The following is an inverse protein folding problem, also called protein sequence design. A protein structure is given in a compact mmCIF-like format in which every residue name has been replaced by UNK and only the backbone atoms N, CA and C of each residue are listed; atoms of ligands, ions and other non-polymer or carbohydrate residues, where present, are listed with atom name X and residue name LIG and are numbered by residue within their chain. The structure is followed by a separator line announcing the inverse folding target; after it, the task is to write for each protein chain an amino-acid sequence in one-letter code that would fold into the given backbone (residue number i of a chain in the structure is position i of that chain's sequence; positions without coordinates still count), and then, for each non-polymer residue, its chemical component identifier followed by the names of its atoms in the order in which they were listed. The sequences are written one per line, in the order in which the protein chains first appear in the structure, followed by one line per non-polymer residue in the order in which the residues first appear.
data_IF_813346073646
#
_entry.id   IF_813346073646
#
_cell.length_a   1.000
_cell.length_b   1.000
_cell.length_c   1.000
_cell.angle_alpha   90.00
_cell.angle_beta   90.00
_cell.angle_gamma   90.00
#
_symmetry.space_group_name_H-M   'P 1'
#
loop_
_entity.id
_entity.type
_entity.pdbx_description
1 polymer ?
#
# COMPACT_ATOMS: atom_id res chain seq x y z
N UNK A 1 -23.95 -11.05 4.39
CA UNK A 1 -23.89 -9.91 5.58
C UNK A 1 -23.63 -8.52 4.49
N UNK A 2 -24.37 -7.58 5.33
CA UNK A 2 -24.41 -5.84 4.77
C UNK A 2 -22.91 -5.36 5.41
N UNK A 3 -21.85 -4.93 5.04
CA UNK A 3 -20.86 -4.07 5.61
C UNK A 3 -20.78 -2.98 4.90
N UNK A 4 -20.11 -1.82 5.64
CA UNK A 4 -19.55 -0.64 5.36
C UNK A 4 -17.93 -0.45 5.39
N UNK A 5 -17.49 -0.20 4.51
CA UNK A 5 -15.86 0.14 4.30
C UNK A 5 -15.98 2.11 4.49
N UNK A 6 -14.83 2.12 5.57
CA UNK A 6 -14.72 3.45 5.71
C UNK A 6 -13.37 3.85 6.03
N UNK A 7 -12.59 4.73 5.93
CA UNK A 7 -11.09 5.51 6.07
C UNK A 7 -10.39 5.58 4.41
N UNK A 8 -10.36 4.51 3.99
CA UNK A 8 -9.85 4.72 2.48
C UNK A 8 -10.39 6.04 1.58
N UNK A 9 -9.98 6.68 1.40
CA UNK A 9 -10.07 7.88 0.01
C UNK A 9 -11.09 7.90 -1.11
N UNK A 10 -10.73 7.00 -1.68
CA UNK A 10 -11.78 6.40 -2.72
C UNK A 10 -11.98 5.04 -3.74
N UNK A 11 -13.00 4.39 -3.97
CA UNK A 11 -13.03 3.12 -4.47
C UNK A 11 -13.79 3.23 -6.34
N UNK A 12 -13.22 2.86 -7.20
CA UNK A 12 -12.02 2.39 -7.33
C UNK A 12 -11.36 3.38 -7.56
N UNK A 13 -9.85 3.15 -6.85
CA UNK A 13 -8.36 3.90 -7.14
C UNK A 13 -7.62 2.73 -6.71
N UNK A 14 -6.45 3.54 -8.07
CA UNK A 14 -4.64 2.17 -7.60
C UNK A 14 -4.09 3.22 -6.96
N UNK A 15 -3.80 4.35 -6.77
CA UNK A 15 -3.32 5.38 -6.17
C UNK A 15 -2.67 5.59 -5.06
N UNK A 16 -3.08 4.44 -3.81
CA UNK A 16 -2.81 4.21 -2.69
C UNK A 16 -3.00 2.43 -2.34
N UNK A 17 -1.82 1.92 -1.35
CA UNK A 17 -2.32 0.90 -0.82
C UNK A 17 -3.50 0.47 0.03
N UNK A 18 -4.13 1.13 0.42
CA UNK A 18 -5.24 1.04 1.53
C UNK A 18 -6.73 1.17 0.59
N UNK A 19 -6.28 2.06 -0.57
CA UNK A 19 -7.38 1.66 -1.61
C UNK A 19 -7.62 0.77 -2.42
N UNK A 20 -6.17 0.29 -2.74
CA UNK A 20 -6.14 -0.90 -3.24
C UNK A 20 -6.79 -2.24 -2.45
N UNK A 21 -6.01 -2.23 -1.56
CA UNK A 21 -6.65 -3.41 -0.16
C UNK A 21 -8.01 -3.40 -0.17
N UNK A 22 -8.38 -2.06 0.05
CA UNK A 22 -10.16 -2.02 0.47
C UNK A 22 -11.16 -2.38 -1.30
N UNK A 23 -10.32 -2.16 -1.97
CA UNK A 23 -10.91 -2.59 -3.25
C UNK A 23 -11.01 -3.86 -3.61
N UNK A 24 -10.11 -3.78 -3.60
CA UNK A 24 -10.03 -6.00 -3.57
C UNK A 24 -10.54 -6.48 -2.84
N UNK A 25 -10.26 -6.16 -1.36
CA UNK A 25 -11.22 -6.32 -0.23
C UNK A 25 -12.57 -7.07 -0.59
N UNK A 26 -12.98 -5.88 -0.55
CA UNK A 26 -14.43 -5.04 -0.74
C UNK A 26 -15.44 -6.33 -2.40
N UNK A 27 -14.51 -6.49 -3.28
CA UNK A 27 -15.02 -7.01 -4.43
C UNK A 27 -14.55 -8.73 -3.91
N UNK A 28 -13.54 -8.97 -3.39
CA UNK A 28 -14.01 -10.34 -3.01
C UNK A 28 -14.95 -10.88 -2.06
N UNK A 29 -15.55 -9.81 -0.86
CA UNK A 29 -16.67 -10.00 -0.12
C UNK A 29 -17.82 -9.87 -0.78
N UNK A 30 -18.08 -9.06 -2.00
CA UNK A 30 -19.23 -9.55 -3.06
C UNK A 30 -19.39 -10.80 -3.43
N UNK A 31 -18.43 -11.48 -4.23
CA UNK A 31 -18.23 -12.75 -4.98
C UNK A 31 -18.56 -13.65 -3.91
N UNK A 32 -18.69 -13.89 -2.81
CA UNK A 32 -19.05 -14.38 -1.43
C UNK A 32 -20.11 -13.61 -0.92
N UNK A 33 -21.15 -13.34 -1.45
CA UNK A 33 -22.29 -12.88 -1.70
C UNK A 33 -22.83 -12.16 -0.23
N UNK A 34 -21.56 -11.01 -0.04
CA UNK A 34 -21.89 -10.35 0.91
C UNK A 34 -22.63 -8.72 0.55
N UNK A 35 -23.21 -8.12 0.83
CA UNK A 35 -23.26 -6.55 0.43
C UNK A 35 -22.26 -6.02 0.83
N UNK A 36 -21.43 -5.24 0.25
CA UNK A 36 -20.53 -4.15 0.50
C UNK A 36 -21.10 -2.79 0.18
N UNK A 37 -20.84 -1.58 1.23
CA UNK A 37 -20.37 -0.50 0.77
C UNK A 37 -19.44 0.25 0.91
N UNK A 38 -18.97 1.19 0.48
CA UNK A 38 -17.50 1.82 0.30
C UNK A 38 -17.83 3.48 0.34
N UNK A 39 -17.52 4.06 1.35
CA UNK A 39 -17.82 5.23 2.15
C UNK A 39 -16.88 6.37 1.42
N UNK A 40 -16.47 6.91 -0.36
CA UNK A 40 -16.08 7.78 -1.06
C UNK A 40 -15.94 8.96 -0.55
N UNK A 41 -14.38 9.58 -0.13
CA UNK A 41 -14.29 11.25 0.20
C UNK A 41 -15.01 11.91 -1.26
N UNK A 42 -15.07 13.29 -0.72
CA UNK A 42 -15.55 13.95 -1.91
C UNK A 42 -14.17 15.10 -1.93
N UNK A 43 -14.28 15.90 -2.96
CA UNK A 43 -13.07 16.57 -3.21
C UNK A 43 -12.27 16.51 -4.31
N UNK A 44 -11.07 17.18 -4.35
CA UNK A 44 -10.02 16.92 -5.60
C UNK A 44 -9.16 15.46 -5.07
N UNK A 45 -8.77 14.57 -5.80
CA UNK A 45 -7.65 13.64 -5.42
C UNK A 45 -6.13 13.76 -5.14
N UNK A 46 -6.00 13.07 -4.56
CA UNK A 46 -4.57 13.49 -4.35
C UNK A 46 -3.28 13.24 -5.37
N UNK A 47 -3.55 12.77 -6.47
CA UNK A 47 -2.71 13.41 -7.67
C UNK A 47 -3.02 14.33 -8.86
N UNK A 48 -4.00 14.87 -8.74
CA UNK A 48 -4.67 15.83 -9.48
C UNK A 48 -6.04 15.72 -10.23
N UNK A 49 -6.17 16.70 -10.60
CA UNK A 49 -7.91 17.01 -10.96
C UNK A 49 -7.88 15.95 -12.24
N UNK A 50 -6.97 15.73 -13.13
CA UNK A 50 -7.03 14.37 -14.74
C UNK A 50 -7.45 12.99 -13.97
N UNK A 51 -7.24 12.84 -12.86
CA UNK A 51 -7.36 11.93 -12.43
C UNK A 51 -8.37 11.04 -11.77
N UNK A 52 -9.48 12.32 -11.45
CA UNK A 52 -10.79 12.48 -10.92
C UNK A 52 -11.56 11.25 -11.74
N UNK A 53 -12.00 9.96 -11.47
CA UNK A 53 -12.69 9.20 -12.84
C UNK A 53 -13.90 9.40 -12.50
N UNK A 54 -14.86 9.61 -13.09
CA UNK A 54 -16.43 9.35 -13.17
C UNK A 54 -17.39 8.90 -11.58
N UNK A 55 -18.33 9.66 -11.35
CA UNK A 55 -19.26 9.19 -10.39
C UNK A 55 -19.75 8.06 -10.36
N UNK A 56 -19.40 7.10 -9.97
CA UNK A 56 -20.00 5.76 -9.99
C UNK A 56 -21.16 5.35 -8.49
N UNK A 57 -21.44 5.08 -8.78
CA UNK A 57 -22.87 4.47 -7.84
C UNK A 57 -22.37 3.03 -7.10
N UNK A 58 -21.52 2.64 -8.28
CA UNK A 58 -21.48 1.30 -8.39
C UNK A 58 -20.55 0.84 -8.93
N UNK A 59 -19.35 -0.30 -8.41
CA UNK A 59 -18.17 -1.07 -9.36
C UNK A 59 -18.19 -2.27 -8.78
N UNK A 60 -17.73 -3.04 -9.14
CA UNK A 60 -17.38 -4.60 -9.31
C UNK A 60 -18.79 -5.15 -8.10
N UNK A 61 -19.73 -4.83 -8.38
CA UNK A 61 -20.79 -4.73 -7.25
C UNK A 61 -20.92 -4.51 -5.60
N UNK A 62 -19.70 -3.72 -5.65
CA UNK A 62 -19.99 -2.91 -4.47
C UNK A 62 -20.30 -1.46 -4.60
N UNK A 63 -21.37 -0.94 -3.74
CA UNK A 63 -21.97 0.08 -3.31
C UNK A 63 -21.31 1.35 -3.22
N UNK A 64 -21.04 2.74 -3.43
CA UNK A 64 -20.30 3.69 -3.55
C UNK A 64 -21.06 4.66 -3.11
N UNK A 65 -20.77 5.27 -1.72
CA UNK A 65 -21.62 6.25 -1.13
C UNK A 65 -20.85 7.57 -1.46
N UNK A 66 -20.72 9.00 -1.26
CA UNK A 66 -19.55 10.24 -1.34
C UNK A 66 -19.98 10.28 0.52
N UNK A 67 -19.34 10.76 1.38
CA UNK A 67 -19.51 11.10 2.20
C UNK A 67 -18.92 12.69 2.41
N UNK A 68 -19.44 14.04 2.80
CA UNK A 68 -19.10 14.91 3.01
C UNK A 68 -17.86 15.29 3.72
N UNK A 69 -16.80 15.97 2.75
CA UNK A 69 -15.26 16.04 2.94
C UNK A 69 -14.88 17.40 2.35
N UNK A 70 -14.22 18.08 3.85
CA UNK A 70 -13.48 19.36 3.50
C UNK A 70 -12.53 19.22 2.95
N UNK A 71 -12.31 19.80 2.11
CA UNK A 71 -11.03 19.43 0.78
C UNK A 71 -9.96 20.15 1.41
N UNK A 72 -9.55 19.94 2.66
CA UNK A 72 -8.12 20.90 3.00
C UNK A 72 -7.55 19.70 3.67
N UNK A 73 -5.96 20.30 3.54
CA UNK A 73 -4.56 19.12 4.44
C UNK A 73 -5.10 18.68 6.02
N UNK A 74 -5.20 17.46 6.16
CA UNK A 74 -5.69 17.32 7.58
C UNK A 74 -7.14 17.37 7.70
N UNK A 75 -8.19 18.23 7.28
CA UNK A 75 -9.56 17.98 7.83
C UNK A 75 -10.22 16.79 7.00
N UNK A 76 -9.33 16.76 5.08
CA UNK A 76 -10.63 16.21 4.88
C UNK A 76 -10.40 14.19 4.77
N UNK A 77 -9.33 14.55 6.07
CA UNK A 77 -9.18 13.08 6.58
C UNK A 77 -10.14 12.70 7.50
N UNK A 78 -10.16 13.90 8.34
CA UNK A 78 -11.11 14.00 9.66
C UNK A 78 -12.14 13.87 8.98
N UNK A 79 -12.79 14.73 8.56
CA UNK A 79 -14.14 14.70 8.19
C UNK A 79 -15.14 14.09 7.25
N UNK A 80 -14.34 13.29 6.48
CA UNK A 80 -14.39 12.08 5.49
C UNK A 80 -14.75 11.13 6.43
N UNK A 81 -13.83 10.73 7.59
CA UNK A 81 -14.02 9.86 8.62
C UNK A 81 -15.21 9.66 9.23
N UNK A 82 -15.42 10.89 9.99
CA UNK A 82 -16.62 11.42 10.64
C UNK A 82 -17.67 10.85 10.07
N UNK A 83 -18.28 11.81 9.14
CA UNK A 83 -19.22 11.54 8.31
C UNK A 83 -19.87 9.89 7.94
N UNK A 84 -18.41 9.06 7.46
CA UNK A 84 -18.63 8.28 6.90
C UNK A 84 -18.90 6.93 8.09
N UNK A 85 -18.13 7.18 9.10
CA UNK A 85 -18.68 6.66 10.57
C UNK A 85 -20.13 6.83 11.07
N UNK A 86 -20.83 7.98 10.83
CA UNK A 86 -21.77 8.47 10.96
C UNK A 86 -23.07 7.88 10.04
N UNK A 87 -22.79 8.08 8.84
CA UNK A 87 -23.77 7.31 8.06
C UNK A 87 -23.56 6.03 8.04
N UNK A 88 -22.73 4.96 8.50
CA UNK A 88 -22.30 3.85 8.43
C UNK A 88 -22.93 3.31 10.22
N UNK A 89 -23.37 4.22 11.07
CA UNK A 89 -23.49 3.75 12.00
C UNK A 89 -25.34 3.86 12.33
N UNK A 90 -25.43 4.36 11.69
CA UNK A 90 -27.60 4.80 11.25
C UNK A 90 -28.10 3.95 9.71
N UNK A 91 -27.17 3.14 9.38
CA UNK A 91 -27.20 2.60 7.94
C UNK A 91 -27.53 1.32 7.93
N UNK A 92 -28.01 0.45 7.48
CA UNK A 92 -28.39 -1.31 7.33
C UNK A 92 -27.59 -2.09 7.44
N UNK A 93 -26.06 -1.97 8.15
CA UNK A 93 -24.67 -2.64 8.25
C UNK A 93 -24.54 -3.39 9.01
N UNK A 94 -24.70 -4.36 9.15
CA UNK A 94 -24.26 -5.50 10.15
C UNK A 94 -22.35 -5.31 10.67
N UNK A 95 -21.94 -5.44 9.98
CA UNK A 95 -20.66 -5.24 9.97
C UNK A 95 -19.74 -3.50 9.66
N UNK A 96 -18.92 -3.11 10.08
CA UNK A 96 -18.31 -1.74 9.80
C UNK A 96 -17.21 -1.68 10.08
N UNK A 97 -16.37 -2.01 8.33
CA UNK A 97 -14.99 -2.49 8.75
C UNK A 97 -14.13 -0.89 8.13
N UNK A 98 -13.39 -0.43 9.19
CA UNK A 98 -12.50 0.79 9.62
C UNK A 98 -11.10 0.49 9.00
N UNK A 99 -10.86 1.21 8.13
CA UNK A 99 -9.39 1.31 7.36
C UNK A 99 -8.55 2.63 8.09
N UNK A 100 -6.92 2.23 8.84
CA UNK A 100 -6.61 3.12 9.61
C UNK A 100 -6.30 3.59 10.53
N UNK A 101 -5.40 4.13 11.44
CA UNK A 101 -5.91 5.02 12.63
C UNK A 101 -6.40 6.10 12.59
N UNK A 102 -6.19 7.32 11.87
CA UNK A 102 -7.01 8.31 12.03
C UNK A 102 -8.85 7.98 11.84
N UNK A 103 -9.33 7.15 11.08
CA UNK A 103 -10.57 7.37 10.84
C UNK A 103 -10.96 6.14 12.25
N UNK A 104 -10.60 5.53 12.89
CA UNK A 104 -10.62 4.30 14.38
C UNK A 104 -11.03 5.57 15.29
N UNK A 105 -11.30 6.90 15.03
CA UNK A 105 -11.51 7.83 16.13
C UNK A 105 -12.78 7.97 16.75
N UNK A 106 -13.74 8.13 15.09
CA UNK A 106 -14.82 7.54 15.27
C UNK A 106 -15.60 6.60 15.11
N UNK A 107 -14.51 5.06 15.92
CA UNK A 107 -15.16 3.40 15.83
C UNK A 107 -16.05 3.55 16.78
N UNK A 108 -16.38 4.92 17.76
CA UNK A 108 -17.44 4.60 18.80
C UNK A 108 -18.71 4.54 18.40
N UNK A 109 -19.13 5.81 16.84
CA UNK A 109 -20.31 5.91 16.28
C UNK A 109 -21.03 4.40 16.15
N UNK A 110 -20.57 3.75 15.13
CA UNK A 110 -20.99 2.28 14.76
C UNK A 110 -21.46 1.59 16.07
N UNK A 111 -20.12 0.90 17.15
CA UNK A 111 -20.07 0.81 18.14
C UNK A 111 -21.16 1.03 18.98
N UNK A 112 -21.81 1.77 19.51
CA UNK A 112 -22.83 2.28 20.70
C UNK A 112 -24.09 2.08 19.52
N UNK A 113 -23.94 2.33 18.42
CA UNK A 113 -24.96 1.46 17.46
C UNK A 113 -25.11 0.38 17.59
N UNK A 114 -24.72 -0.58 18.31
CA UNK A 114 -25.01 -1.92 17.87
C UNK A 114 -24.41 -3.01 16.92
N UNK A 115 -23.56 -2.08 15.88
CA UNK A 115 -22.93 -2.48 15.10
C UNK A 115 -21.52 -3.32 14.98
N UNK A 116 -21.23 -4.58 14.33
CA UNK A 116 -19.87 -4.95 14.53
C UNK A 116 -18.59 -4.16 14.13
N UNK A 117 -17.88 -3.60 14.66
CA UNK A 117 -16.76 -2.87 14.49
C UNK A 117 -15.72 -3.36 13.91
N UNK A 118 -14.82 -3.91 13.10
CA UNK A 118 -13.53 -4.08 12.74
C UNK A 118 -12.57 -2.87 12.49
N UNK A 119 -11.54 -3.06 12.92
CA UNK A 119 -10.01 -1.75 12.34
C UNK A 119 -9.20 -2.87 11.87
N UNK A 120 -8.46 -2.76 10.15
CA UNK A 120 -7.64 -2.65 9.96
C UNK A 120 -6.38 -1.56 9.87
N UNK A 121 -5.50 -1.81 10.70
CA UNK A 121 -4.31 -0.99 10.71
C UNK A 121 -3.22 -1.52 9.73
N UNK A 122 -3.14 -0.19 8.81
CA UNK A 122 -2.04 -0.23 7.80
C UNK A 122 -0.64 -0.38 8.04
N UNK A 123 -0.40 0.02 8.85
CA UNK A 123 0.82 0.41 9.61
C UNK A 123 1.29 1.48 10.35
N UNK A 124 2.10 1.70 11.28
CA UNK A 124 1.76 2.79 12.61
C UNK A 124 1.87 4.41 11.66
N UNK A 125 0.69 4.91 11.39
CA UNK A 125 0.65 5.98 10.32
C UNK A 125 1.73 7.39 11.28
N UNK A 126 1.36 7.23 12.47
CA UNK A 126 2.35 8.35 13.77
C UNK A 126 3.65 8.39 13.49
N UNK A 127 4.63 6.83 13.08
CA UNK A 127 5.26 7.16 13.11
C UNK A 127 5.92 7.39 11.89
N UNK A 128 5.36 8.03 10.54
CA UNK A 128 5.95 9.10 9.51
C UNK A 128 6.01 10.30 10.38
N UNK A 129 7.72 10.90 9.43
CA UNK A 129 7.83 12.21 9.55
C UNK A 129 6.73 13.44 9.49
N UNK A 130 6.28 13.21 8.52
CA UNK A 130 5.39 14.42 8.12
C UNK A 130 4.29 14.24 9.62
N UNK A 131 4.17 13.60 10.38
CA UNK A 131 3.40 13.84 11.29
C UNK A 131 4.02 13.86 12.72
N UNK A 132 5.38 13.98 12.72
CA UNK A 132 5.94 14.11 13.92
C UNK A 132 5.93 15.77 14.88
N UNK A 133 5.07 15.66 15.60
CA UNK A 133 5.17 17.30 16.78
C UNK A 133 3.91 17.88 16.19
N UNK A 134 2.79 17.19 15.12
CA UNK A 134 1.87 18.10 14.72
C UNK A 134 0.37 17.39 15.14
N UNK A 135 -0.83 18.23 15.03
CA UNK A 135 -1.83 18.14 15.41
C UNK A 135 -2.43 16.23 14.57
N UNK A 136 -2.22 16.19 13.42
CA UNK A 136 -2.15 15.04 12.70
C UNK A 136 -1.49 13.76 13.69
N UNK A 137 -0.39 13.83 14.57
CA UNK A 137 0.12 12.82 15.48
C UNK A 137 -0.67 12.61 17.01
N UNK A 138 -1.41 13.41 17.29
CA UNK A 138 -2.51 13.39 18.38
C UNK A 138 -3.68 13.08 17.74
N UNK A 139 -3.97 13.78 16.53
CA UNK A 139 -5.53 12.65 16.00
C UNK A 139 -5.36 11.07 15.46
N UNK A 140 -3.95 10.89 15.35
CA UNK A 140 -3.66 9.28 14.83
C UNK A 140 -3.32 8.57 16.06
N UNK A 141 -2.83 9.00 17.10
CA UNK A 141 -2.54 8.35 18.33
C UNK A 141 -3.96 7.74 18.85
N UNK A 142 -5.25 9.11 19.14
CA UNK A 142 -6.02 8.88 19.96
C UNK A 142 -7.19 8.24 19.05
N UNK A 143 -7.02 8.10 17.84
CA UNK A 143 -8.01 7.52 16.39
C UNK A 143 -7.53 6.07 17.06
N UNK A 144 -5.93 5.53 17.25
CA UNK A 144 -5.61 3.99 17.79
C UNK A 144 -5.84 3.54 19.26
N UNK A 145 -5.95 4.46 20.37
CA UNK A 145 -6.91 4.31 21.43
C UNK A 145 -8.33 3.91 21.71
N UNK A 146 -9.06 5.00 20.61
CA UNK A 146 -10.04 4.90 20.43
C UNK A 146 -10.29 3.49 19.42
N UNK A 147 -10.01 2.84 18.61
CA UNK A 147 -10.00 1.75 17.83
C UNK A 147 -9.99 0.16 19.16
N UNK A 148 -8.63 0.54 19.88
CA UNK A 148 -8.25 -0.24 20.81
C UNK A 148 -9.83 -0.30 21.36
N UNK A 149 -10.41 0.69 22.38
CA UNK A 149 -11.33 0.75 23.18
C UNK A 149 -12.83 -0.19 22.32
N UNK A 150 -12.73 0.32 21.46
CA UNK A 150 -14.59 0.04 20.51
C UNK A 150 -14.04 -0.78 19.32
N UNK A 151 -13.10 -1.20 18.76
CA UNK A 151 -13.21 -2.39 17.51
C UNK A 151 -13.51 -3.59 18.38
N UNK A 152 -14.29 -4.48 17.97
CA UNK A 152 -14.52 -5.92 18.15
C UNK A 152 -13.01 -7.20 17.74
N UNK A 153 -12.71 -6.44 16.87
CA UNK A 153 -11.34 -6.84 16.33
C UNK A 153 -10.50 -6.01 15.33
N UNK A 154 -8.72 -5.92 15.71
CA UNK A 154 -7.75 -5.12 14.80
C UNK A 154 -7.43 -5.83 14.56
N UNK A 155 -7.28 -5.81 13.31
CA UNK A 155 -6.30 -6.29 12.22
C UNK A 155 -5.03 -5.56 12.17
N UNK A 156 -3.50 -6.27 11.95
CA UNK A 156 -2.52 -6.25 11.82
C UNK A 156 -1.82 -6.36 10.73
N UNK A 157 -1.05 -5.86 9.79
CA UNK A 157 -0.58 -6.86 8.66
C UNK A 157 0.86 -7.20 8.47
N UNK A 158 1.49 -7.07 10.10
CA UNK A 158 2.79 -7.38 10.55
C UNK A 158 3.02 -8.23 12.24
N UNK A 159 3.72 -9.03 12.45
CA UNK A 159 4.29 -9.17 13.68
C UNK A 159 4.89 -8.17 14.89
N UNK A 160 5.59 -6.99 14.27
CA UNK A 160 6.01 -6.10 14.87
C UNK A 160 4.67 -4.96 15.25
N UNK A 161 4.14 -4.89 14.15
CA UNK A 161 2.46 -3.98 14.84
C UNK A 161 1.58 -4.82 15.82
N UNK A 162 1.62 -6.05 15.36
CA UNK A 162 0.94 -6.96 16.64
C UNK A 162 1.64 -7.05 17.92
N UNK A 163 3.15 -7.09 17.91
CA UNK A 163 3.67 -7.21 19.20
C UNK A 163 3.41 -5.30 19.95
N UNK A 164 3.66 -4.52 18.90
CA UNK A 164 3.33 -3.07 19.36
C UNK A 164 2.01 -2.86 19.97
N UNK A 165 0.83 -3.24 19.66
CA UNK A 165 -0.26 -3.52 20.28
C UNK A 165 -0.38 -4.18 21.78
N UNK A 166 0.06 -5.70 22.05
CA UNK A 166 0.02 -6.16 22.92
C UNK A 166 1.32 -5.58 24.12
N UNK A 167 2.23 -4.82 23.45
CA UNK A 167 3.25 -4.70 24.49
C UNK A 167 2.58 -2.65 25.28
N UNK A 168 2.10 -2.14 23.95
CA UNK A 168 0.96 -1.09 24.81
C UNK A 168 0.05 -0.89 25.09
N UNK A 169 -1.04 -1.64 24.88
CA UNK A 169 -2.39 -1.95 25.34
C UNK A 169 -2.93 -2.65 25.98
N UNK A 170 -2.06 -3.67 25.60
CA UNK A 170 -2.39 -5.19 26.64
C UNK A 170 -4.07 -5.81 25.78
N UNK A 171 -3.49 -5.75 24.16
CA UNK A 171 -4.53 -6.00 23.53
C UNK A 171 -3.93 -6.84 22.28
N UNK A 172 -4.91 -8.34 22.35
CA UNK A 172 -4.49 -8.92 21.33
C UNK A 172 -5.27 -8.27 19.84
N UNK A 173 -4.10 -8.61 18.85
CA UNK A 173 -5.11 -8.35 17.24
C UNK A 173 -4.43 -9.45 16.50
N UNK A 174 -5.32 -9.19 15.73
CA UNK A 174 -5.36 -10.67 14.41
C UNK A 174 -4.32 -10.45 13.34
N UNK A 175 -3.38 -11.40 13.09
CA UNK A 175 -2.22 -10.80 12.18
C UNK A 175 -2.78 -11.20 10.69
N UNK A 176 -3.25 -10.46 9.87
CA UNK A 176 -3.38 -11.08 8.42
C UNK A 176 -2.57 -10.11 7.47
N UNK A 177 -1.61 -10.64 6.78
CA UNK A 177 -0.95 -10.01 6.14
C UNK A 177 -1.44 -9.59 4.32
N UNK A 178 -1.19 -8.65 3.75
CA UNK A 178 -1.80 -8.23 2.43
C UNK A 178 -1.52 -9.58 1.59
N UNK A 179 -2.02 -9.72 0.59
CA UNK A 179 -1.82 -10.63 -0.49
C UNK A 179 -2.05 -9.27 -2.21
N UNK A 180 -1.63 -10.36 -3.09
CA UNK A 180 -1.85 -9.63 -4.46
C UNK A 180 -2.42 -10.63 -5.22
N UNK A 181 -2.74 -10.28 -6.65
CA UNK A 181 -3.80 -11.05 -7.19
C UNK A 181 -2.24 -11.73 -7.95
N UNK A 182 -2.69 -12.89 -8.36
CA UNK A 182 -2.36 -13.88 -9.62
C UNK A 182 -2.15 -12.68 -10.84
N UNK A 183 -1.03 -12.76 -11.56
CA UNK A 183 -0.22 -11.91 -12.52
C UNK A 183 0.44 -12.91 -13.61
N UNK A 184 0.06 -12.50 -14.85
CA UNK A 184 0.87 -13.08 -16.48
C UNK A 184 2.08 -12.13 -16.73
N UNK A 185 2.95 -12.11 -17.04
CA UNK A 185 3.63 -11.49 -18.08
C UNK A 185 3.29 -10.71 -18.73
N UNK A 186 3.99 -9.88 -18.85
CA UNK A 186 3.82 -8.95 -20.46
C UNK A 186 4.91 -8.23 -21.27
N UNK A 187 4.72 -8.53 -22.78
CA UNK A 187 5.61 -8.59 -23.31
C UNK A 187 6.22 -6.49 -23.12
N UNK A 188 7.18 -6.44 -23.67
CA UNK A 188 7.76 -4.87 -23.20
C UNK A 188 7.34 -3.84 -24.68
N UNK A 189 6.16 -3.72 -24.82
CA UNK A 189 5.40 -3.11 -26.07
C UNK A 189 5.21 -1.61 -25.81
N UNK A 190 4.76 -1.12 -24.56
CA UNK A 190 4.69 0.45 -24.19
C UNK A 190 5.54 1.08 -23.92
N UNK A 191 6.39 0.18 -23.10
CA UNK A 191 7.62 0.32 -22.27
C UNK A 191 9.03 0.67 -22.94
N UNK A 192 9.03 -0.33 -24.61
CA UNK A 192 9.81 0.07 -25.53
C UNK A 192 9.50 1.59 -26.15
N UNK A 193 8.20 1.57 -26.71
CA UNK A 193 8.00 2.64 -27.78
C UNK A 193 8.03 3.84 -26.90
N UNK A 194 7.79 4.01 -25.41
CA UNK A 194 7.47 5.31 -24.80
C UNK A 194 9.19 5.82 -23.95
N UNK A 195 9.61 4.68 -23.66
CA UNK A 195 10.91 4.72 -23.17
C UNK A 195 12.41 4.16 -23.62
N UNK A 196 12.36 2.96 -24.53
CA UNK A 196 13.43 2.60 -25.08
C UNK A 196 13.75 1.09 -24.28
N UNK A 197 12.67 0.71 -23.58
CA UNK A 197 13.29 -0.10 -22.61
C UNK A 197 12.74 -1.67 -23.02
N UNK A 198 13.60 -2.43 -22.73
CA UNK A 198 13.83 -3.92 -22.86
C UNK A 198 13.59 -4.96 -22.01
N UNK A 199 13.66 -5.92 -22.41
CA UNK A 199 13.57 -7.28 -20.79
C UNK A 199 14.66 -7.18 -20.50
N UNK A 200 14.91 -7.12 -19.11
CA UNK A 200 16.40 -7.30 -18.30
C UNK A 200 17.39 -5.91 -18.59
N UNK A 201 16.50 -5.17 -19.58
CA UNK A 201 17.39 -3.79 -19.44
C UNK A 201 17.65 -2.28 -18.42
N UNK A 202 16.94 -2.66 -17.37
CA UNK A 202 16.83 -1.97 -16.29
C UNK A 202 15.98 -2.32 -14.99
N UNK A 203 16.64 -1.65 -14.00
CA UNK A 203 16.86 -1.56 -12.38
C UNK A 203 15.26 -0.51 -12.08
N UNK A 204 14.36 -1.60 -11.55
CA UNK A 204 12.68 -0.52 -11.28
C UNK A 204 12.69 -0.34 -9.62
N UNK A 205 12.30 0.63 -9.74
CA UNK A 205 11.55 1.51 -8.28
C UNK A 205 10.15 2.12 -9.03
N UNK A 206 9.17 1.53 -8.15
CA UNK A 206 7.85 1.86 -8.00
C UNK A 206 7.32 1.90 -6.33
N UNK A 207 6.60 3.72 -6.58
CA UNK A 207 6.31 3.64 -5.51
C UNK A 207 5.72 5.18 -5.26
N UNK A 208 5.41 5.61 -3.97
CA UNK A 208 4.84 6.74 -3.91
C UNK A 208 6.57 7.65 -3.85
N UNK A 209 6.50 8.85 -4.15
CA UNK A 209 7.53 9.58 -4.29
C UNK A 209 7.34 10.32 -3.17
N UNK A 210 8.24 9.82 -1.73
CA UNK A 210 8.10 10.49 -0.15
C UNK A 210 9.24 9.90 0.52
N UNK A 211 10.19 11.00 1.27
CA UNK A 211 10.94 11.28 1.83
C UNK A 211 11.00 8.90 2.46
N UNK A 212 9.98 8.98 2.98
CA UNK A 212 10.44 7.53 4.00
C UNK A 212 10.64 6.29 3.22
N UNK A 213 10.17 6.32 1.34
CA UNK A 213 10.52 5.46 0.24
C UNK A 213 11.74 5.52 -0.45
N UNK A 214 12.89 6.20 0.75
CA UNK A 214 14.13 6.32 0.21
C UNK A 214 15.12 6.35 -1.24
N UNK A 215 13.72 6.50 -2.38
CA UNK A 215 14.24 6.59 -3.16
C UNK A 215 15.55 7.32 -3.79
N UNK A 216 15.77 8.58 -2.58
CA UNK A 216 17.43 9.44 -2.74
C UNK A 216 18.32 8.58 -2.77
N UNK A 217 18.37 7.17 -1.77
CA UNK A 217 19.41 6.19 -1.38
C UNK A 217 19.52 5.84 -3.00
N UNK A 218 18.38 5.08 -3.79
CA UNK A 218 18.51 4.08 -4.95
C UNK A 218 19.38 5.30 -5.85
N UNK A 219 19.17 6.70 -6.20
CA UNK A 219 19.72 7.49 -7.13
C UNK A 219 21.06 7.73 -6.83
N UNK A 220 21.70 8.00 -5.41
CA UNK A 220 22.85 7.76 -4.82
C UNK A 220 23.68 6.69 -5.43
N UNK A 221 23.18 5.70 -4.83
CA UNK A 221 23.79 4.15 -5.32
C UNK A 221 23.85 3.63 -6.73
N UNK A 222 22.98 3.93 -7.71
CA UNK A 222 22.56 4.08 -8.67
C UNK A 222 23.90 5.39 -9.51
N UNK A 223 24.33 5.76 -9.24
CA UNK A 223 24.73 6.67 -9.51
C UNK A 223 26.72 6.19 -9.97
N UNK A 224 26.68 5.52 -8.78
CA UNK A 224 28.16 4.95 -8.41
C UNK A 224 28.08 3.91 -9.06
N UNK A 225 27.19 3.27 -10.31
CA UNK A 225 27.52 2.21 -11.09
C UNK A 225 27.90 2.20 -12.00
N UNK A 226 29.20 1.37 -12.68
CA UNK A 226 29.66 0.91 -13.80
C UNK A 226 28.17 -0.21 -14.41
N UNK A 227 27.06 0.42 -15.26
CA UNK A 227 26.45 -1.08 -15.59
C UNK A 227 25.72 0.02 -17.03
N UNK A 228 24.97 -0.93 -17.91
CA UNK A 228 24.43 -0.15 -19.16
C UNK A 228 23.11 -0.10 -18.76
N UNK A 229 22.44 -0.84 -18.08
CA UNK A 229 21.30 -1.11 -17.36
C UNK A 229 20.61 0.56 -17.19
N UNK A 230 19.82 1.06 -17.17
CA UNK A 230 18.68 2.15 -16.74
C UNK A 230 18.07 2.13 -15.55
N UNK A 231 18.06 2.90 -14.59
CA UNK A 231 17.30 3.21 -13.43
C UNK A 231 16.18 3.85 -14.03
N UNK A 232 14.95 3.22 -13.64
CA UNK A 232 13.15 3.49 -14.01
C UNK A 232 12.69 3.69 -12.46
N UNK A 233 12.07 4.90 -12.22
CA UNK A 233 11.93 5.20 -11.07
C UNK A 233 10.46 6.02 -11.58
N UNK A 234 9.27 5.53 -11.15
CA UNK A 234 8.22 4.80 -11.41
C UNK A 234 6.58 5.32 -10.01
N UNK A 235 6.24 6.07 -10.31
CA UNK A 235 4.91 6.69 -9.58
C UNK A 235 4.95 8.40 -9.07
N UNK A 236 4.03 8.71 -8.44
CA UNK A 236 3.79 10.05 -8.48
C UNK A 236 3.64 10.34 -6.83
N UNK A 237 3.53 11.50 -6.20
CA UNK A 237 3.05 12.27 -5.30
C UNK A 237 2.11 13.53 -5.44
N UNK A 238 1.18 12.95 -3.68
CA UNK A 238 0.12 14.02 -4.03
C UNK A 238 0.53 15.29 -3.16
N UNK A 239 1.48 15.16 -2.18
CA UNK A 239 1.76 16.59 -1.03
C UNK A 239 3.45 17.00 -1.23
N UNK A 240 4.14 16.00 -2.25
CA UNK A 240 5.40 15.83 -1.79
C UNK A 240 6.55 16.11 -3.13
N UNK A 241 5.55 17.27 -4.10
CA UNK A 241 6.28 17.74 -5.28
C UNK A 241 7.53 17.71 -5.06
N UNK A 242 8.15 18.75 -4.35
CA UNK A 242 9.23 19.14 -3.79
C UNK A 242 10.53 18.10 -3.51
N UNK A 243 9.66 17.09 -3.42
CA UNK A 243 10.78 15.51 -3.30
C UNK A 243 11.42 15.23 -4.82
N UNK A 244 10.61 15.09 -5.63
CA UNK A 244 10.53 14.97 -7.24
C UNK A 244 11.13 15.82 -7.69
N UNK A 245 11.33 16.77 -7.54
CA UNK A 245 12.01 17.96 -7.88
C UNK A 245 13.75 17.64 -7.16
N UNK A 246 13.98 17.12 -5.83
CA UNK A 246 14.80 17.17 -5.26
C UNK A 246 15.51 15.81 -5.96
N UNK A 247 14.63 14.74 -6.26
CA UNK A 247 15.34 13.49 -7.22
C UNK A 247 15.41 13.91 -8.18
N UNK A 248 15.15 14.53 -9.11
CA UNK A 248 15.56 15.25 -10.00
C UNK A 248 16.91 16.09 -10.67
N UNK A 249 17.10 16.96 -9.39
CA UNK A 249 17.91 17.54 -9.22
C UNK A 249 19.25 16.57 -9.01
N UNK A 250 19.11 15.61 -7.95
CA UNK A 250 19.96 14.64 -7.60
C UNK A 250 20.53 13.48 -8.86
N UNK A 251 19.58 13.42 -9.68
CA UNK A 251 19.60 12.73 -10.86
C UNK A 251 20.94 13.59 -11.47
N UNK A 252 20.99 14.90 -11.70
CA UNK A 252 21.79 15.85 -12.46
C UNK A 252 22.27 15.36 -13.78
N UNK A 253 20.87 15.30 -14.32
CA UNK A 253 20.92 14.31 -16.01
C UNK A 253 21.35 13.30 -16.17
N UNK A 254 21.91 12.55 -15.67
CA UNK A 254 21.89 11.43 -16.01
C UNK A 254 21.41 10.42 -17.05
N UNK A 255 20.76 10.36 -18.19
CA UNK A 255 20.16 9.91 -18.97
C UNK A 255 20.11 8.63 -19.02
N UNK A 256 20.76 7.62 -18.04
CA UNK A 256 20.25 5.97 -17.43
C UNK A 256 19.30 5.97 -16.49
N UNK A 257 19.23 7.30 -15.88
CA UNK A 257 17.63 7.60 -14.81
C UNK A 257 16.43 8.37 -15.82
N UNK A 258 15.74 7.59 -15.95
CA UNK A 258 13.98 7.75 -15.68
C UNK A 258 13.01 8.04 -15.19
N UNK A 259 12.33 9.26 -15.03
CA UNK A 259 11.16 9.73 -14.10
C UNK A 259 10.15 9.07 -15.05
N UNK A 260 9.18 8.31 -15.08
CA UNK A 260 7.99 7.76 -15.66
C UNK A 260 6.99 8.65 -15.21
N UNK A 261 6.47 9.27 -13.89
CA UNK A 261 5.46 10.06 -13.06
C UNK A 261 5.08 8.66 -13.09
N UNK A 262 3.53 8.45 -12.38
CA UNK A 262 2.27 7.78 -12.47
C UNK A 262 2.48 6.93 -12.95
N UNK A 263 2.02 5.91 -12.77
CA UNK A 263 2.07 4.65 -14.02
C UNK A 263 0.58 3.41 -13.33
N UNK A 264 0.42 3.48 -13.99
CA UNK A 264 -1.17 2.08 -13.80
C UNK A 264 -1.42 0.87 -14.94
N UNK A 265 -2.60 0.02 -15.15
CA UNK A 265 -2.28 -1.02 -16.06
C UNK A 265 -1.53 -1.59 -16.67
N UNK A 266 -1.85 -1.63 -17.97
CA UNK A 266 -0.35 -1.99 -18.51
C UNK A 266 0.74 -1.78 -18.82
N UNK A 267 0.60 -0.19 -18.17
CA UNK A 267 2.21 0.26 -18.06
C UNK A 267 2.80 -0.28 -17.10
N UNK A 268 1.93 -0.57 -15.92
CA UNK A 268 2.90 -0.93 -14.46
C UNK A 268 3.13 -2.20 -14.87
N UNK A 269 1.78 -3.37 -15.57
CA UNK A 269 1.94 -4.75 -16.10
C UNK A 269 3.54 -4.98 -16.81
N UNK A 270 3.71 -3.80 -17.81
CA UNK A 270 4.96 -4.06 -18.21
C UNK A 270 6.30 -4.05 -17.52
N UNK A 271 5.95 -3.08 -16.73
CA UNK A 271 7.44 -2.31 -16.08
C UNK A 271 7.67 -3.41 -14.98
N UNK A 272 6.73 -4.21 -14.23
CA UNK A 272 7.20 -5.43 -13.67
C UNK A 272 7.47 -6.57 -14.25
N UNK A 273 6.95 -7.00 -15.40
CA UNK A 273 6.86 -7.86 -16.25
C UNK A 273 8.69 -8.07 -16.78
N UNK A 274 9.37 -7.06 -17.30
CA UNK A 274 10.40 -6.71 -17.89
C UNK A 274 11.10 -5.98 -17.12
N UNK A 275 11.59 -5.62 -15.79
CA UNK A 275 12.39 -5.76 -14.96
C UNK A 275 13.72 -6.19 -14.66
N UNK A 276 14.80 -5.88 -14.57
CA UNK A 276 15.97 -6.86 -14.50
C UNK A 276 16.07 -7.33 -12.93
N UNK A 277 15.36 -6.24 -11.91
CA UNK A 277 15.42 -6.11 -10.45
C UNK A 277 14.38 -5.43 -10.26
N UNK A 278 13.53 -5.00 -9.06
CA UNK A 278 13.34 -4.07 -8.18
C UNK A 278 13.49 -3.79 -6.77
N UNK A 279 14.03 -2.30 -6.51
CA UNK A 279 14.46 -2.61 -5.75
C UNK A 279 13.38 -1.40 -4.87
N UNK A 280 13.30 -1.48 -3.41
CA UNK A 280 12.63 -0.98 -2.30
C UNK A 280 13.38 -0.51 -1.37
N UNK A 281 14.05 0.99 -1.09
CA UNK A 281 14.97 1.15 -0.05
C UNK A 281 14.41 2.06 0.85
N UNK A 282 12.82 1.49 1.42
CA UNK A 282 12.03 2.50 2.13
C UNK A 282 13.15 2.12 3.68
N UNK A 283 12.57 3.28 4.09
CA UNK A 283 13.28 4.04 5.74
C UNK A 283 11.60 2.99 6.75
N UNK A 284 10.54 3.03 6.24
CA UNK A 284 9.17 2.59 6.85
C UNK A 284 8.25 2.91 5.98
N UNK A 285 7.57 1.00 6.39
CA UNK A 285 6.29 0.61 5.55
C UNK A 285 5.36 -0.27 6.91
N UNK A 286 4.23 -0.55 6.22
CA UNK A 286 3.61 -1.17 7.15
C UNK A 286 3.48 -2.52 6.41
N UNK A 287 2.70 -3.09 5.27
CA UNK A 287 3.08 -4.18 3.80
C UNK A 287 3.19 -3.79 2.73
N UNK A 288 4.36 -3.48 2.41
CA UNK A 288 4.89 -2.63 0.89
C UNK A 288 3.85 -4.10 -0.10
N UNK A 289 2.75 -3.07 -0.76
CA UNK A 289 2.07 -3.96 -1.84
C UNK A 289 2.79 -4.46 -3.40
N UNK A 290 3.96 -2.91 -3.46
CA UNK A 290 4.65 -2.94 -4.65
C UNK A 290 5.49 -4.25 -4.44
N UNK A 291 5.86 -4.32 -3.21
CA UNK A 291 7.32 -5.54 -3.04
C UNK A 291 6.54 -6.85 -3.42
N UNK A 292 5.12 -7.12 -2.63
CA UNK A 292 4.86 -8.34 -3.12
C UNK A 292 4.44 -8.92 -4.40
N UNK A 293 3.55 -7.37 -5.48
CA UNK A 293 3.67 -7.38 -6.59
C UNK A 293 4.55 -7.93 -7.29
N UNK A 294 6.19 -6.91 -7.29
CA UNK A 294 7.46 -7.37 -7.69
C UNK A 294 7.48 -9.12 -7.70
N UNK A 295 7.17 -9.40 -6.81
CA UNK A 295 7.74 -11.03 -6.36
C UNK A 295 6.77 -12.11 -7.60
N UNK A 296 5.56 -11.52 -7.26
CA UNK A 296 4.55 -11.99 -8.07
C UNK A 296 4.76 -11.99 -9.64
N UNK A 297 5.18 -10.88 -10.14
CA UNK A 297 6.10 -11.13 -11.17
C UNK A 297 7.50 -11.81 -11.62
N UNK A 298 7.88 -12.42 -10.61
CA UNK A 298 9.25 -12.92 -10.39
C UNK A 298 10.51 -12.18 -10.20
N UNK A 299 10.37 -11.39 -10.39
CA UNK A 299 11.75 -10.33 -10.08
C UNK A 299 12.46 -10.64 -8.89
N UNK A 300 13.68 -10.35 -9.16
CA UNK A 300 14.84 -10.14 -8.59
C UNK A 300 14.70 -9.12 -7.52
N UNK A 301 14.68 -9.01 -6.25
CA UNK A 301 14.52 -7.55 -5.23
C UNK A 301 15.32 -7.39 -4.00
N UNK A 302 15.34 -6.35 -4.24
CA UNK A 302 16.27 -5.66 -3.34
C UNK A 302 15.61 -4.83 -2.03
N UNK A 303 15.95 -4.98 -0.83
CA UNK A 303 14.79 -4.35 -0.08
C UNK A 303 16.30 -3.61 1.00
N UNK A 304 15.60 -2.39 1.83
CA UNK A 304 16.26 -2.35 3.12
C UNK A 304 16.08 -3.68 4.37
N UNK A 305 16.77 -3.77 5.06
CA UNK A 305 16.86 -4.55 6.63
C UNK A 305 15.43 -3.90 7.49
N UNK A 306 14.41 -3.22 7.10
CA UNK A 306 13.45 -3.13 7.86
C UNK A 306 12.55 -4.36 7.98
N UNK A 307 11.87 -4.72 9.46
CA UNK A 307 11.68 -5.77 9.76
C UNK A 307 10.14 -6.09 8.84
N UNK A 308 9.56 -4.88 8.59
CA UNK A 308 8.26 -5.00 7.34
C UNK A 308 8.61 -5.52 5.98
N UNK A 309 9.84 -5.23 5.74
CA UNK A 309 10.41 -5.35 4.33
C UNK A 309 10.86 -7.20 4.10
N UNK A 310 11.38 -7.68 5.01
CA UNK A 310 12.25 -9.17 5.61
C UNK A 310 11.03 -9.66 5.88
N UNK A 311 9.83 -9.41 6.48
CA UNK A 311 9.04 -10.42 6.84
C UNK A 311 7.97 -10.58 5.39
N UNK A 312 8.12 -10.11 3.99
CA UNK A 312 7.54 -9.68 2.82
C UNK A 312 8.66 -10.84 1.87
N UNK A 313 10.03 -10.31 2.13
CA UNK A 313 10.68 -11.31 1.39
C UNK A 313 11.60 -12.78 2.02
N UNK A 314 11.27 -12.66 3.35
CA UNK A 314 12.35 -13.79 4.08
C UNK A 314 13.78 -13.99 3.15
N UNK A 315 14.17 -15.23 2.98
CA UNK A 315 15.39 -15.51 2.42
C UNK A 315 15.49 -15.31 0.98
N UNK A 316 14.21 -14.89 0.16
CA UNK A 316 13.96 -14.78 -1.11
C UNK A 316 14.17 -13.56 -1.99
N UNK A 317 15.00 -12.76 -1.53
CA UNK A 317 15.37 -10.99 -1.64
C UNK A 317 17.24 -11.06 -0.56
N UNK A 318 17.61 -9.88 -1.41
CA UNK A 318 18.43 -9.08 -1.51
C UNK A 318 18.60 -8.18 -0.24
N UNK A 319 18.89 -7.94 1.10
CA UNK A 319 18.82 -6.82 2.11
C UNK A 319 20.12 -6.31 2.07
N UNK A 320 19.50 -4.61 2.16
CA UNK A 320 20.97 -4.11 2.36
C UNK A 320 20.30 -3.31 3.39
N UNK A 321 21.35 -3.04 4.00
CA UNK A 321 20.85 -2.13 5.53
C UNK A 321 20.75 -0.36 5.19
N UNK A 322 19.54 -0.09 6.27
CA UNK A 322 18.43 1.22 5.60
C UNK A 322 19.55 2.22 5.81
N UNK A 323 19.62 3.35 4.83
CA UNK A 323 19.90 4.25 4.19
C UNK A 323 21.35 4.47 3.77
N UNK A 324 22.31 3.60 4.13
CA UNK A 324 23.23 2.74 3.64
C UNK A 324 23.47 2.56 2.17
N UNK A 325 23.47 4.24 1.25
CA UNK A 325 23.85 4.23 -0.15
C UNK A 325 24.95 3.28 -0.70
N UNK A 326 26.10 2.99 0.29
CA UNK A 326 27.50 2.16 -0.53
C UNK A 326 27.12 0.62 -0.27
N UNK A 327 26.21 0.33 0.86
CA UNK A 327 25.98 -1.00 0.75
C UNK A 327 24.72 -1.48 0.04
N UNK A 328 23.65 -0.34 -0.54
CA UNK A 328 22.61 -0.60 -1.74
C UNK A 328 23.40 -0.40 -2.93
N UNK A 329 24.91 0.04 -3.03
CA UNK A 329 25.35 0.03 -4.44
C UNK A 329 26.03 -1.21 -4.80
N UNK A 330 26.96 -1.62 -3.55
CA UNK A 330 27.51 -3.09 -3.53
C UNK A 330 26.20 -4.07 -4.35
N UNK A 331 25.39 -4.48 -3.39
CA UNK A 331 23.99 -5.43 -3.13
C UNK A 331 23.89 -5.33 -4.75
N UNK A 332 23.48 -4.07 -5.85
CA UNK A 332 23.20 -3.77 -6.95
C UNK A 332 24.39 -3.92 -7.49
N UNK A 333 25.65 -4.18 -7.28
CA UNK A 333 27.16 -4.53 -8.34
C UNK A 333 26.92 -6.29 -8.63
N UNK A 334 26.44 -6.32 -7.59
CA UNK A 334 26.26 -8.28 -7.06
C UNK A 334 25.49 -8.98 -7.35
N UNK A 335 23.91 -7.96 -7.54
CA UNK A 335 22.93 -8.82 -7.61
C UNK A 335 23.17 -9.55 -8.84
N UNK A 336 23.33 -11.13 -9.21
CA UNK A 336 23.10 -12.21 -10.03
C UNK A 336 22.98 -12.03 -11.57
N UNK A 337 23.52 -12.05 -12.26
CA UNK A 337 24.08 -11.64 -13.47
C UNK A 337 23.39 -13.18 -14.24
N UNK A 338 23.39 -14.07 -13.54
CA UNK A 338 22.63 -15.38 -13.45
C UNK A 338 21.82 -16.09 -12.31
N UNK A 339 21.43 -15.75 -11.61
CA UNK A 339 19.80 -16.85 -11.33
C UNK A 339 19.32 -17.47 -12.43
N UNK A 340 19.97 -18.72 -12.48
CA UNK A 340 19.33 -19.61 -14.03
C UNK A 340 17.78 -20.20 -13.29
N UNK A 341 16.83 -19.62 -14.21
CA UNK A 341 15.95 -19.56 -13.71
C UNK A 341 15.32 -19.18 -12.55
N UNK A 342 14.71 -17.69 -13.17
CA UNK A 342 13.84 -16.59 -12.17
C UNK A 342 13.96 -17.16 -10.72
N UNK A 343 14.59 -17.00 -9.27
CA UNK A 343 14.43 -17.40 -8.10
C UNK A 343 12.86 -18.02 -7.65
N UNK A 344 12.09 -17.62 -8.50
CA UNK A 344 10.74 -18.99 -8.62
C UNK A 344 9.90 -19.04 -9.63
N UNK A 345 10.18 -20.29 -9.79
CA UNK A 345 8.94 -21.34 -10.67
C UNK A 345 7.96 -20.15 -10.25
N UNK A 346 7.63 -20.31 -11.38
CA UNK A 346 5.85 -19.37 -11.51
C UNK A 346 5.03 -21.24 -10.70
N UNK A 347 4.81 -21.30 -9.82
CA UNK A 347 3.70 -21.77 -8.43
C UNK A 347 4.64 -21.93 -7.54
N UNK A 348 5.59 -21.76 -6.88
CA UNK A 348 6.27 -22.51 -5.92
C UNK A 348 6.79 -21.83 -4.64
N UNK A 349 6.07 -20.63 -5.26
CA UNK A 349 6.21 -19.95 -3.69
C UNK A 349 4.91 -19.92 -3.26
N UNK A 350 4.73 -20.98 -2.65
CA UNK A 350 3.39 -21.28 -1.57
C UNK A 350 3.73 -20.04 -0.55
N UNK A 351 3.73 -18.51 -1.05
CA UNK A 351 3.03 -17.73 -0.10
C UNK A 351 1.98 -18.40 0.35
N UNK A 352 1.59 -18.49 1.03
CA UNK A 352 0.24 -19.12 2.28
C UNK A 352 -0.62 -18.21 0.81
N UNK A 353 -1.35 -18.58 -0.47
CA UNK A 353 -2.33 -18.18 -1.14
C UNK A 353 -3.41 -18.09 -0.12
N UNK A 354 -3.41 -17.42 1.55
CA UNK A 354 -4.76 -16.58 2.02
C UNK A 354 -5.35 -15.77 0.82
N UNK A 355 -5.94 -16.47 0.03
CA UNK A 355 -6.97 -15.97 -0.62
C UNK A 355 -7.30 -14.84 0.25
N UNK A 356 -7.81 -13.47 0.21
CA UNK A 356 -8.72 -13.09 0.85
C UNK A 356 -9.73 -13.32 0.82
N UNK A 357 -10.50 -14.87 0.58
CA UNK A 357 -11.45 -15.11 0.77
C UNK A 357 -11.38 -16.09 1.62
N UNK A 358 -10.25 -16.74 2.15
CA UNK A 358 -10.53 -17.42 3.60
C UNK A 358 -10.56 -16.73 4.92
N UNK A 359 -9.47 -16.07 4.76
CA UNK A 359 -9.91 -14.78 5.97
C UNK A 359 -11.54 -13.87 6.36
N UNK A 360 -12.12 -13.88 5.59
CA UNK A 360 -13.31 -13.46 6.13
C UNK A 360 -14.48 -14.74 6.47
N UNK A 361 -14.23 -15.73 5.96
CA UNK A 361 -15.27 -17.01 6.52
C UNK A 361 -14.58 -17.46 8.02
N UNK A 362 -13.08 -16.97 8.83
CA UNK A 362 -12.70 -17.57 9.58
C UNK A 362 -12.94 -16.17 10.65
N UNK A 363 -13.43 -14.93 10.12
CA UNK A 363 -13.71 -13.54 10.75
C UNK A 363 -15.08 -13.90 11.81
N UNK A 364 -15.69 -14.83 10.35
CA UNK A 364 -17.36 -14.61 10.67
C UNK A 364 -17.67 -15.95 11.25
N UNK A 365 -17.17 -16.94 11.90
CA UNK A 365 -17.55 -18.00 12.24
C UNK A 365 -16.98 -18.27 13.39
N UNK A 366 -16.22 -17.44 13.99
CA UNK A 366 -15.59 -17.52 15.70
C UNK A 366 -16.89 -16.76 16.38
N UNK A 367 -18.07 -17.49 17.17
CA UNK A 367 -18.57 -17.14 18.32
C UNK A 367 -19.92 -17.01 17.69
N UNK A 368 -21.13 -17.53 18.37
CA UNK A 368 -22.10 -16.78 18.28
C UNK A 368 -22.02 -16.54 20.01
N UNK A 369 -22.81 -15.19 20.36
CA UNK A 369 -23.77 -14.67 21.14
C UNK A 369 -23.40 -13.26 21.78
#
# INVERSE_FOLDING_TARGET
MRIAMVGHKRVPSQKGGIEVVVEELAARMVMHSHSVTCYNRTGHHVSGKEYDIEHLDEYRGIRLKRVPTIDRKGLAAVTSSFFGCLAAAFGPYDVVHIHAEGPAMFSWLPRLTGKRVVLTVHGLDWARDKWKGSFGSWYIHTGEKTGVRFAHEIIVLNHSTQKYFQDTYDHATRYIPNGVNPVAPAAPDIIREKYGLEKDSYILYLGRMVPEKGCHYLVDAFKKLHTDKKLVIAGGSSDTHWYIDQLKEQAGGDDRIIFTGFVDGALREELYSNAYLFVLPSDLEGMPLCLLEAMSYGNCVITSDIEECYNVIHDNGIVFRKGDVNDLAQKLTYAPVSLPGRLFPHASVSFPQISFAVFLFTLFMVTPC
#
